data_IF_362288889878
#
_entry.id   IF_362288889878
#
_cell.length_a   1.000
_cell.length_b   1.000
_cell.length_c   1.000
_cell.angle_alpha   90.00
_cell.angle_beta   90.00
_cell.angle_gamma   90.00
#
_symmetry.space_group_name_H-M   'P 1'
#
loop_
_entity.id
_entity.type
_entity.pdbx_description
1 polymer ?
#
# COMPACT_ATOMS: atom_id res chain seq x y z
N UNK A 1 -9.99 7.21 4.92
CA UNK A 1 -11.09 6.74 4.54
C UNK A 1 -12.42 7.96 3.92
N UNK A 2 -12.52 9.07 3.97
CA UNK A 2 -13.42 10.32 2.95
C UNK A 2 -13.08 10.17 1.47
N UNK A 3 -11.98 10.23 1.36
CA UNK A 3 -11.67 9.57 -0.03
C UNK A 3 -11.86 8.42 -0.78
N UNK A 4 -12.51 7.58 -0.13
CA UNK A 4 -12.14 5.92 -0.47
C UNK A 4 -13.95 6.06 -0.95
N UNK A 5 -14.64 6.77 0.32
CA UNK A 5 -16.14 6.66 0.38
C UNK A 5 -16.94 8.03 0.05
N UNK A 6 -16.24 8.93 -0.24
CA UNK A 6 -17.20 10.69 -0.58
C UNK A 6 -16.47 10.62 -1.79
N UNK A 7 -15.11 10.53 -1.86
CA UNK A 7 -14.17 10.72 -2.94
C UNK A 7 -14.89 9.55 -3.85
N UNK A 8 -14.97 8.52 -4.05
CA UNK A 8 -15.45 7.41 -5.06
C UNK A 8 -14.27 7.54 -5.79
N UNK A 9 -13.17 7.54 -5.78
CA UNK A 9 -12.26 7.10 -6.34
C UNK A 9 -12.38 5.63 -7.12
N UNK A 10 -12.11 5.15 -6.12
CA UNK A 10 -12.64 3.51 -7.28
C UNK A 10 -13.71 3.10 -7.66
N UNK A 11 -14.55 4.09 -7.82
CA UNK A 11 -16.10 4.10 -7.67
C UNK A 11 -17.13 3.69 -6.49
N UNK A 12 -18.04 3.42 -6.71
CA UNK A 12 -19.19 3.06 -4.94
C UNK A 12 -18.49 1.99 -4.16
N UNK A 13 -18.36 2.26 -3.27
CA UNK A 13 -17.67 1.33 -2.07
C UNK A 13 -19.16 1.16 -1.15
N UNK A 14 -19.16 -0.76 -1.44
CA UNK A 14 -20.43 -0.79 -0.54
C UNK A 14 -19.99 -1.23 0.92
N UNK A 15 -18.68 -1.37 1.05
CA UNK A 15 -17.96 -1.91 2.45
C UNK A 15 -16.54 -1.34 2.36
N UNK A 16 -15.82 -1.05 3.55
CA UNK A 16 -14.30 -1.57 3.78
C UNK A 16 -13.99 -1.53 4.73
N UNK A 17 -12.76 -2.32 5.10
CA UNK A 17 -11.84 -2.73 6.65
C UNK A 17 -10.85 -2.05 6.66
N UNK A 18 -9.92 -1.80 7.65
CA UNK A 18 -8.24 -1.59 7.36
C UNK A 18 -8.09 -2.33 9.04
N UNK A 19 -7.10 -2.59 8.64
CA UNK A 19 -6.26 -2.85 10.03
C UNK A 19 -4.61 -2.45 9.79
N UNK A 20 -4.14 -1.68 11.14
CA UNK A 20 -2.28 -1.26 11.08
C UNK A 20 -1.84 -2.03 11.77
N UNK A 21 -1.10 -2.92 11.53
CA UNK A 21 -0.37 -3.89 11.96
C UNK A 21 1.17 -3.05 12.09
N UNK A 22 1.94 -3.71 13.23
CA UNK A 22 3.53 -2.94 12.95
C UNK A 22 4.58 -4.28 12.26
N UNK A 23 5.18 -4.31 11.37
CA UNK A 23 6.16 -5.61 10.94
C UNK A 23 6.99 -5.57 11.70
N UNK A 24 7.60 -6.43 11.66
CA UNK A 24 9.01 -7.04 12.52
C UNK A 24 10.06 -6.22 12.50
N UNK A 25 10.13 -4.80 11.53
CA UNK A 25 11.36 -3.95 11.64
C UNK A 25 10.73 -2.92 12.20
N UNK A 26 9.40 -2.30 12.64
CA UNK A 26 9.36 -1.48 13.50
C UNK A 26 8.57 0.25 12.64
N UNK A 27 8.01 -0.78 11.29
CA UNK A 27 7.32 0.11 10.47
C UNK A 27 5.81 -0.35 10.37
N UNK A 28 4.96 0.68 10.50
CA UNK A 28 3.79 0.52 10.03
C UNK A 28 3.18 0.37 8.84
N UNK A 29 2.45 -1.16 8.87
CA UNK A 29 1.85 -1.68 7.80
C UNK A 29 -0.20 -1.82 7.64
N UNK A 30 -0.23 -1.68 7.11
CA UNK A 30 -1.78 -1.19 6.58
C UNK A 30 -2.40 -2.32 5.87
N UNK A 31 -3.11 -2.86 6.14
CA UNK A 31 -4.33 -3.71 5.32
C UNK A 31 -5.05 -3.01 5.43
N UNK A 32 -5.77 -2.70 3.65
CA UNK A 32 -6.95 -2.10 3.58
C UNK A 32 -7.46 -3.37 2.37
N UNK A 33 -8.83 -3.37 2.58
CA UNK A 33 -9.64 -4.12 2.23
C UNK A 33 -11.40 -3.21 1.37
N UNK A 34 -10.89 -3.08 0.34
CA UNK A 34 -12.51 -2.75 -0.14
C UNK A 34 -13.50 -3.48 -1.19
N UNK A 35 -14.65 -3.43 -0.87
CA UNK A 35 -15.69 -3.91 -1.54
C UNK A 35 -16.25 -2.84 -2.80
N UNK A 36 -16.22 -2.87 -3.58
CA UNK A 36 -16.88 -1.96 -4.89
C UNK A 36 -18.18 -2.36 -5.22
N UNK A 37 -18.62 -1.73 -5.53
CA UNK A 37 -20.18 -2.39 -6.37
C UNK A 37 -20.24 -3.03 -7.18
N UNK A 38 -19.12 -2.12 -7.94
CA UNK A 38 -18.41 -2.36 -9.81
C UNK A 38 -17.08 -2.40 -9.39
N UNK A 39 -16.72 -3.85 -10.25
CA UNK A 39 -15.52 -4.83 -9.71
C UNK A 39 -14.76 -3.23 -10.90
N UNK A 40 -13.24 -3.26 -10.10
CA UNK A 40 -12.28 -2.16 -11.04
C UNK A 40 -11.99 -3.39 -12.12
N UNK A 41 -10.99 -2.72 -13.10
CA UNK A 41 -10.05 -4.12 -13.91
C UNK A 41 -8.87 -3.69 -13.43
N UNK A 42 -8.42 -4.57 -13.27
CA UNK A 42 -6.88 -4.96 -13.02
C UNK A 42 -5.89 -4.19 -13.02
N UNK A 43 -6.16 -3.53 -14.49
CA UNK A 43 -5.04 -2.57 -14.80
C UNK A 43 -5.64 -1.41 -14.83
N UNK A 44 -6.53 -0.89 -13.85
CA UNK A 44 -6.72 0.80 -13.34
C UNK A 44 -6.23 0.27 -11.62
N UNK A 45 -6.02 -0.57 -11.60
CA UNK A 45 -5.54 -0.46 -10.46
C UNK A 45 -4.25 0.61 -9.94
N UNK A 46 -3.28 0.44 -11.30
CA UNK A 46 -2.38 0.89 -10.85
C UNK A 46 -2.17 3.02 -10.97
N UNK A 47 -3.25 3.01 -11.91
CA UNK A 47 -3.78 4.53 -11.87
C UNK A 47 -4.21 4.90 -10.74
N UNK A 48 -5.03 4.63 -9.79
CA UNK A 48 -5.01 5.40 -8.51
C UNK A 48 -3.74 5.14 -7.15
N UNK A 49 -3.64 3.69 -7.51
CA UNK A 49 -2.47 3.28 -5.80
C UNK A 49 -1.31 2.95 -6.64
N UNK A 50 -0.36 4.16 -6.33
CA UNK A 50 1.16 3.93 -6.74
C UNK A 50 2.23 4.03 -5.23
N UNK A 51 3.10 3.76 -5.16
CA UNK A 51 4.27 3.83 -4.49
C UNK A 51 5.19 4.45 -5.03
N UNK A 52 5.44 5.56 -4.60
CA UNK A 52 6.55 6.63 -4.90
C UNK A 52 7.64 6.27 -4.07
N UNK A 53 9.00 6.64 -3.97
CA UNK A 53 9.65 6.78 -3.30
C UNK A 53 10.26 8.51 -3.23
N UNK A 54 9.97 8.61 -1.61
CA UNK A 54 10.31 10.17 -0.96
C UNK A 54 11.58 11.00 -2.00
N UNK A 55 11.40 12.27 -2.29
CA UNK A 55 12.45 12.48 -2.33
C UNK A 55 13.17 13.49 -1.12
N UNK A 56 14.45 13.22 -1.37
CA UNK A 56 15.44 13.24 0.03
C UNK A 56 15.19 14.39 0.26
N UNK A 57 15.37 15.47 -0.76
CA UNK A 57 15.33 17.08 -0.62
C UNK A 57 14.23 17.57 0.01
N UNK A 58 13.28 17.09 -0.40
CA UNK A 58 11.78 17.52 -0.09
C UNK A 58 11.28 16.95 1.53
N UNK A 59 11.43 15.64 1.38
CA UNK A 59 10.82 14.69 2.36
C UNK A 59 12.41 13.73 3.35
N UNK A 60 13.50 14.42 3.27
CA UNK A 60 14.38 13.62 4.17
C UNK A 60 14.20 12.41 5.05
N UNK A 61 13.05 12.83 6.03
CA UNK A 61 12.44 11.79 7.05
C UNK A 61 12.08 10.64 6.81
N UNK A 62 10.83 11.18 6.25
CA UNK A 62 10.47 9.67 5.15
C UNK A 62 11.31 8.99 4.40
N UNK A 63 12.42 9.65 3.56
CA UNK A 63 13.39 8.81 3.00
C UNK A 63 14.46 8.41 3.48
N UNK A 64 14.50 8.90 4.90
CA UNK A 64 15.70 8.25 5.62
C UNK A 64 14.51 6.62 6.61
N UNK A 65 13.65 6.90 6.98
CA UNK A 65 12.82 5.96 7.46
C UNK A 65 12.66 4.75 6.16
N UNK A 66 12.38 5.11 5.05
CA UNK A 66 11.90 3.97 3.94
C UNK A 66 13.80 3.45 3.58
N UNK A 67 14.59 4.50 3.55
CA UNK A 67 16.32 4.06 3.31
C UNK A 67 17.02 3.30 4.55
N UNK A 68 16.29 3.46 5.63
CA UNK A 68 16.83 3.02 6.81
C UNK A 68 16.09 1.15 6.94
N UNK A 69 15.29 1.13 6.82
CA UNK A 69 13.77 0.16 6.96
C UNK A 69 13.83 -0.73 6.43
N UNK A 70 13.26 -0.07 4.62
CA UNK A 70 12.79 -0.84 3.73
C UNK A 70 14.02 -1.22 2.57
N UNK A 71 15.44 -0.57 2.62
CA UNK A 71 16.24 -0.88 1.61
C UNK A 71 17.19 -2.02 2.06
N UNK A 72 17.02 -2.87 3.32
CA UNK A 72 17.83 -3.66 3.31
C UNK A 72 17.04 -5.52 2.79
N UNK A 73 16.06 -5.22 2.25
CA UNK A 73 15.33 -5.94 1.36
C UNK A 73 15.62 -5.55 -0.26
N UNK A 74 16.04 -4.41 -0.57
CA UNK A 74 16.27 -4.01 -1.87
C UNK A 74 17.96 -4.34 -2.71
N UNK A 75 18.61 -4.58 -1.78
CA UNK A 75 20.39 -4.98 -2.08
C UNK A 75 20.27 -6.01 -2.90
N UNK A 76 19.58 -6.99 -3.28
CA UNK A 76 19.77 -8.05 -4.15
C UNK A 76 19.11 -7.47 -5.79
N UNK A 77 19.91 -7.05 -6.22
CA UNK A 77 19.40 -7.28 -8.06
C UNK A 77 17.69 -7.79 -7.97
N UNK A 78 17.69 -6.04 -9.08
CA UNK A 78 15.79 -6.59 -9.76
C UNK A 78 14.67 -6.57 -7.86
N UNK A 79 13.87 -5.51 -8.74
CA UNK A 79 12.71 -4.95 -8.39
C UNK A 79 12.03 -6.04 -7.59
N UNK A 80 11.57 -6.32 -6.35
CA UNK A 80 10.79 -7.69 -5.80
C UNK A 80 9.76 -6.92 -4.96
N UNK A 81 8.53 -6.81 -5.90
CA UNK A 81 7.38 -6.20 -5.27
C UNK A 81 6.84 -8.49 -4.78
N UNK A 82 6.96 -8.32 -3.17
CA UNK A 82 6.30 -9.42 -3.06
C UNK A 82 4.82 -8.90 -2.35
N UNK A 83 4.28 -9.40 -3.95
CA UNK A 83 3.00 -9.66 -3.25
C UNK A 83 2.85 -11.35 -2.81
N UNK A 84 2.99 -11.13 -1.11
CA UNK A 84 2.37 -12.40 -0.56
C UNK A 84 0.88 -12.14 -0.38
N UNK A 85 0.59 -13.35 -1.44
CA UNK A 85 -0.24 -14.42 -1.22
C UNK A 85 -0.37 -14.72 -0.22
N UNK A 86 -1.04 -15.15 1.10
CA UNK A 86 -1.13 -16.75 1.94
C UNK A 86 -1.61 -15.87 2.96
N UNK A 87 -3.07 -15.86 3.22
CA UNK A 87 -3.62 -15.93 4.48
C UNK A 87 -4.97 -16.97 4.21
N UNK A 88 -4.88 -17.88 4.36
CA UNK A 88 -6.23 -18.71 4.71
C UNK A 88 -6.79 -18.49 5.34
N UNK A 89 -8.17 -18.38 5.11
CA UNK A 89 -9.67 -18.41 5.95
C UNK A 89 -9.48 -19.28 7.45
N UNK A 90 -9.19 -18.77 8.37
CA UNK A 90 -9.82 -19.66 9.75
C UNK A 90 -10.35 -18.16 10.74
#
# INVERSE_FOLDING_TARGET
MNLITKGKIFGVAQCYMYTIEWQKRGLPHAHILVWLQETLQVHKVDDFISAEIPNPEEDPELFNCITTHGTWSLRSHQSFFSLHEEWKMY
#
